data_IF_092839616383
#
_entry.id   IF_092839616383
#
_cell.length_a   1.000
_cell.length_b   1.000
_cell.length_c   1.000
_cell.angle_alpha   90.00
_cell.angle_beta   90.00
_cell.angle_gamma   90.00
#
_symmetry.space_group_name_H-M   'P 1'
#
loop_
_entity.id
_entity.type
_entity.pdbx_description
1 polymer ?
#
# COMPACT_ATOMS: atom_id res chain seq x y z
N UNK A 1 2.21 36.00 16.00
CA UNK A 1 3.16 34.55 16.08
C UNK A 1 1.84 33.63 15.59
N UNK A 2 2.03 33.28 13.88
CA UNK A 2 1.10 32.52 13.27
C UNK A 2 1.90 32.05 12.31
N UNK A 3 2.74 31.11 12.80
CA UNK A 3 3.82 30.51 11.65
C UNK A 3 3.72 28.84 12.42
N UNK A 4 2.88 28.17 13.04
CA UNK A 4 2.83 26.71 13.44
C UNK A 4 1.67 26.33 12.66
N UNK A 5 0.18 26.73 12.43
CA UNK A 5 -0.59 26.08 11.99
C UNK A 5 -1.04 25.92 11.06
N UNK A 6 -0.72 27.32 9.96
CA UNK A 6 -0.27 26.77 8.41
C UNK A 6 0.22 25.56 7.59
N UNK A 7 1.30 24.69 8.33
CA UNK A 7 2.30 23.97 7.60
C UNK A 7 1.52 22.82 7.80
N UNK A 8 0.78 22.46 8.68
CA UNK A 8 -0.13 21.15 9.13
C UNK A 8 -1.22 21.34 8.15
N UNK A 9 -2.07 22.15 7.47
CA UNK A 9 -3.17 22.21 6.77
C UNK A 9 -3.01 22.29 5.24
N UNK A 10 -1.12 22.98 4.76
CA UNK A 10 -1.01 22.40 3.71
C UNK A 10 -0.21 21.04 3.47
N UNK A 11 0.01 20.35 4.27
CA UNK A 11 0.82 19.00 3.92
C UNK A 11 -0.58 17.86 3.58
N UNK A 12 -2.03 18.53 4.32
CA UNK A 12 -2.77 17.48 3.29
C UNK A 12 -3.74 18.29 2.61
N UNK A 13 -3.36 19.34 2.43
CA UNK A 13 -4.52 20.07 0.99
C UNK A 13 -4.05 19.61 0.10
N UNK A 14 -3.18 19.86 -0.35
CA UNK A 14 -2.10 19.38 -1.42
C UNK A 14 -1.28 17.72 -1.65
N UNK A 15 -2.09 16.86 -2.36
CA UNK A 15 -1.93 16.02 -2.50
C UNK A 15 0.01 15.90 -2.95
N UNK A 16 0.73 14.99 -2.43
CA UNK A 16 1.87 14.82 -3.28
C UNK A 16 2.07 15.06 -4.87
N UNK A 17 3.58 15.55 -5.46
CA UNK A 17 3.15 15.04 -6.71
C UNK A 17 3.38 13.96 -7.63
N UNK A 18 4.29 13.02 -6.29
CA UNK A 18 4.08 11.76 -6.67
C UNK A 18 2.83 10.67 -6.43
N UNK A 19 1.83 11.31 -5.52
CA UNK A 19 0.96 10.67 -5.45
C UNK A 19 -0.40 10.86 -6.20
N UNK A 20 -0.14 12.07 -7.01
CA UNK A 20 -0.81 12.39 -8.66
C UNK A 20 -0.76 11.30 -9.10
N UNK A 21 1.09 11.33 -9.64
CA UNK A 21 1.54 10.95 -10.87
C UNK A 21 1.15 9.67 -10.92
N UNK A 22 1.57 8.64 -9.88
CA UNK A 22 1.07 7.47 -9.68
C UNK A 22 -0.34 6.95 -9.74
N UNK A 23 -0.99 8.50 -9.49
CA UNK A 23 -2.62 7.85 -9.21
C UNK A 23 -3.37 7.60 -11.04
N UNK A 24 -2.62 8.91 -11.53
CA UNK A 24 -2.87 8.79 -13.43
C UNK A 24 -2.46 8.17 -13.83
N UNK A 25 -1.26 7.12 -13.66
CA UNK A 25 -0.43 5.87 -14.59
C UNK A 25 -1.28 4.77 -14.10
N UNK A 26 -1.77 4.45 -12.54
CA UNK A 26 -2.25 3.36 -12.74
C UNK A 26 -3.69 3.41 -12.19
N UNK A 27 -4.51 4.39 -12.20
CA UNK A 27 -5.43 4.00 -11.99
C UNK A 27 -5.93 3.53 -13.51
N UNK A 28 -6.04 3.82 -14.78
CA UNK A 28 -6.61 2.85 -15.94
C UNK A 28 -6.54 1.61 -15.56
N UNK A 29 -5.14 0.87 -15.19
CA UNK A 29 -4.65 -0.44 -14.59
C UNK A 29 -6.00 -1.12 -13.51
N UNK A 30 -6.85 -0.23 -13.01
CA UNK A 30 -7.59 -0.54 -12.21
C UNK A 30 -7.20 -0.53 -10.72
N UNK A 31 -6.34 0.14 -10.24
CA UNK A 31 -5.50 0.25 -9.29
C UNK A 31 -5.58 1.34 -8.19
N UNK A 32 -5.82 1.91 -7.05
CA UNK A 32 -6.15 2.87 -6.41
C UNK A 32 -5.52 2.97 -5.09
N UNK A 33 -5.05 4.02 -4.92
CA UNK A 33 -4.43 4.70 -3.66
C UNK A 33 -4.69 4.16 -2.44
N UNK A 34 -4.53 3.52 -1.55
CA UNK A 34 -5.53 2.88 -0.33
C UNK A 34 -4.46 3.32 0.53
N UNK A 35 -3.32 4.12 0.93
CA UNK A 35 -2.48 4.71 1.65
C UNK A 35 -1.48 5.26 1.43
N UNK A 36 -1.09 6.42 2.35
CA UNK A 36 0.19 7.12 1.73
C UNK A 36 0.73 7.53 3.10
N UNK A 37 1.96 6.94 3.47
CA UNK A 37 2.38 7.88 4.67
C UNK A 37 3.78 8.55 4.15
N UNK A 38 4.22 10.11 4.69
CA UNK A 38 5.08 10.96 4.60
C UNK A 38 6.26 11.39 5.85
N UNK A 39 7.34 11.46 5.48
CA UNK A 39 8.37 12.06 6.46
C UNK A 39 9.37 12.18 5.63
N UNK A 40 9.18 14.02 5.92
CA UNK A 40 9.97 14.56 5.10
C UNK A 40 10.19 14.49 3.75
N UNK A 41 11.57 13.60 3.38
CA UNK A 41 11.68 12.79 2.03
C UNK A 41 11.51 11.33 2.11
N UNK A 42 11.17 10.70 2.90
CA UNK A 42 10.54 9.27 2.96
C UNK A 42 9.04 9.44 2.56
N UNK A 43 8.72 8.49 1.45
CA UNK A 43 7.30 8.45 1.09
C UNK A 43 7.01 7.33 0.98
N UNK A 44 6.35 6.89 1.30
CA UNK A 44 5.58 5.29 1.36
C UNK A 44 4.08 5.23 0.68
N UNK A 45 3.99 4.45 -0.72
CA UNK A 45 2.46 4.91 -1.31
C UNK A 45 2.04 3.42 -1.65
N UNK A 46 0.64 2.74 -1.26
CA UNK A 46 0.45 1.61 -1.49
C UNK A 46 -1.29 1.77 -2.28
N UNK A 47 -0.55 1.07 -3.23
CA UNK A 47 -1.53 0.77 -4.29
C UNK A 47 -2.37 -0.65 -4.54
N UNK A 48 -3.63 -0.89 -4.55
CA UNK A 48 -4.18 -2.42 -4.62
C UNK A 48 -5.26 -2.23 -5.81
N UNK A 49 -5.32 -3.88 -6.62
CA UNK A 49 -6.59 -3.24 -7.19
C UNK A 49 -8.08 -3.70 -6.84
N UNK A 50 -8.76 -3.03 -7.39
CA UNK A 50 -10.05 -2.61 -6.90
C UNK A 50 -11.32 -3.88 -6.70
N UNK A 51 -10.29 -4.75 -7.04
CA UNK A 51 -11.11 -6.06 -6.44
C UNK A 51 -11.21 -6.48 -5.02
N UNK A 52 -9.60 -6.06 -4.51
CA UNK A 52 -9.30 -6.58 -3.50
C UNK A 52 -9.73 -5.79 -2.31
N UNK A 53 -10.20 -4.01 -2.67
CA UNK A 53 -10.13 -3.35 -1.30
C UNK A 53 -11.32 -4.02 -0.45
N UNK A 54 -12.21 -4.48 -0.39
CA UNK A 54 -13.30 -5.20 0.16
C UNK A 54 -12.41 -5.64 1.41
N UNK A 55 -11.17 -6.50 1.16
CA UNK A 55 -10.27 -7.28 2.02
C UNK A 55 -9.43 -6.73 2.72
N UNK A 56 -9.09 -5.52 2.53
CA UNK A 56 -7.67 -4.54 2.77
C UNK A 56 -8.32 -3.53 4.20
N UNK A 57 -7.83 -4.09 4.90
CA UNK A 57 -7.82 -3.17 6.10
C UNK A 57 -6.70 -2.11 6.79
N UNK A 58 -6.66 -1.03 6.22
CA UNK A 58 -5.35 -0.10 6.87
C UNK A 58 -5.84 0.45 8.55
N UNK A 59 -4.85 -0.32 9.00
CA UNK A 59 -4.85 -0.38 10.78
C UNK A 59 -4.08 0.92 11.13
N UNK A 60 -2.72 0.89 10.73
CA UNK A 60 -2.10 2.21 11.26
C UNK A 60 -1.48 2.93 10.12
N UNK A 61 -1.12 4.03 9.57
CA UNK A 61 0.05 4.57 9.35
C UNK A 61 1.25 5.42 10.17
N UNK A 62 2.43 4.84 10.33
CA UNK A 62 3.47 5.27 11.24
C UNK A 62 4.43 6.01 10.53
N UNK A 63 5.20 7.06 10.99
CA UNK A 63 6.66 7.92 11.20
C UNK A 63 7.20 7.99 12.19
N UNK A 64 8.55 7.10 12.29
CA UNK A 64 9.52 6.78 13.18
C UNK A 64 10.80 7.60 12.59
N UNK A 65 11.07 9.04 13.20
CA UNK A 65 12.11 9.45 12.76
C UNK A 65 13.21 9.59 14.09
N UNK A 66 14.63 9.52 13.39
CA UNK A 66 15.36 9.00 14.02
C UNK A 66 16.52 10.03 13.69
N UNK A 67 16.49 11.00 13.00
CA UNK A 67 17.90 12.19 12.92
C UNK A 67 17.72 12.68 14.20
N UNK A 68 18.90 13.46 14.24
CA UNK A 68 18.93 14.15 15.13
C UNK A 68 18.26 14.05 16.47
N UNK A 69 19.56 13.22 17.26
CA UNK A 69 18.53 13.02 18.93
C UNK A 69 17.57 12.10 18.85
N UNK A 70 17.08 11.50 17.74
CA UNK A 70 15.87 10.63 17.69
C UNK A 70 14.41 11.70 17.04
N UNK A 71 14.64 13.15 16.98
CA UNK A 71 13.40 14.38 16.57
C UNK A 71 13.42 14.62 15.65
N UNK A 72 14.68 14.39 14.54
CA UNK A 72 14.30 14.93 13.24
C UNK A 72 14.21 14.19 12.21
N UNK A 73 13.24 13.98 11.38
CA UNK A 73 12.51 13.03 10.73
C UNK A 73 13.28 13.11 9.08
N UNK A 74 14.87 13.74 8.99
CA UNK A 74 15.39 13.28 7.44
C UNK A 74 16.00 11.83 7.38
N UNK A 75 15.93 11.16 8.75
CA UNK A 75 16.51 9.37 9.12
C UNK A 75 14.78 9.23 10.04
N UNK A 76 15.22 8.06 8.92
CA UNK A 76 14.03 6.50 9.93
C UNK A 76 13.56 6.08 9.39
N UNK A 77 12.06 5.77 9.70
CA UNK A 77 11.28 4.46 9.14
C UNK A 77 9.95 5.54 8.71
N UNK A 78 8.73 4.72 7.96
CA UNK A 78 7.49 5.09 7.72
C UNK A 78 6.97 3.68 7.87
N UNK A 79 5.63 3.42 7.95
CA UNK A 79 5.39 2.46 7.93
C UNK A 79 3.57 2.06 7.90
N UNK A 80 3.25 1.02 7.43
CA UNK A 80 2.03 1.13 6.86
C UNK A 80 1.57 -0.42 7.82
N UNK A 81 0.49 -0.64 8.54
CA UNK A 81 0.08 -1.88 8.92
C UNK A 81 -1.43 -1.82 8.29
N UNK A 82 -1.28 -3.28 7.61
CA UNK A 82 -2.87 -3.28 7.07
C UNK A 82 -3.13 -4.93 6.98
N UNK A 83 -4.97 -5.63 7.34
CA UNK A 83 -4.91 -6.53 7.12
C UNK A 83 -5.30 -6.50 5.83
N UNK A 84 -4.50 -8.20 5.12
CA UNK A 84 -5.40 -8.07 3.49
C UNK A 84 -6.11 -9.74 3.43
N UNK A 85 -6.87 -10.02 3.48
CA UNK A 85 -7.94 -11.10 3.71
C UNK A 85 -7.53 -11.91 5.14
N UNK A 86 -8.03 -11.22 5.77
CA UNK A 86 -7.41 -11.92 7.25
C UNK A 86 -6.05 -11.60 7.85
N UNK A 87 -5.38 -11.41 6.80
CA UNK A 87 -3.29 -11.73 7.55
C UNK A 87 -2.99 -10.52 7.60
N UNK A 88 -2.42 -10.21 8.94
CA UNK A 88 -1.43 -8.74 9.35
C UNK A 88 -0.14 -9.07 8.06
N UNK A 89 -0.13 -7.80 7.86
CA UNK A 89 0.89 -7.04 6.96
C UNK A 89 1.66 -5.73 7.40
N UNK A 90 3.14 -5.78 7.45
CA UNK A 90 3.48 -4.50 7.75
C UNK A 90 4.34 -3.97 6.45
N UNK A 91 4.38 -2.69 5.97
CA UNK A 91 5.24 -2.57 4.90
C UNK A 91 5.81 -1.31 5.23
N UNK A 92 7.45 -1.42 5.79
CA UNK A 92 8.30 -0.21 5.97
C UNK A 92 8.61 -0.21 4.70
N UNK A 93 9.18 1.36 4.87
CA UNK A 93 10.33 2.39 4.04
C UNK A 93 11.18 3.04 4.44
N UNK A 94 12.60 2.80 4.90
CA UNK A 94 13.69 3.48 5.67
C UNK A 94 14.23 4.34 4.56
N UNK A 95 15.46 5.04 5.37
CA UNK A 95 16.05 6.02 5.22
C UNK A 95 17.39 6.03 6.17
N UNK A 96 18.04 4.96 6.41
CA UNK A 96 19.13 5.01 7.65
C UNK A 96 20.16 5.76 7.71
N UNK A 97 21.20 6.04 8.52
CA UNK A 97 22.51 6.48 8.86
C UNK A 97 22.89 6.39 7.66
N UNK A 98 23.96 7.51 6.77
CA UNK A 98 24.79 7.30 5.94
C UNK A 98 26.21 7.05 6.67
N UNK A 99 27.32 6.73 5.53
CA UNK A 99 29.22 6.49 6.21
C UNK A 99 28.93 5.34 6.09
N UNK A 100 30.07 4.92 6.48
CA UNK A 100 30.87 3.50 6.34
C UNK A 100 30.82 3.27 7.80
N UNK A 101 31.35 3.86 8.80
CA UNK A 101 31.66 3.92 10.51
C UNK A 101 30.22 4.11 11.15
N UNK A 102 28.74 4.54 10.77
CA UNK A 102 27.88 4.62 11.24
C UNK A 102 27.36 3.22 11.07
N UNK A 103 27.47 1.92 10.99
CA UNK A 103 26.89 0.43 11.14
C UNK A 103 26.32 0.31 12.19
N UNK A 104 27.08 0.61 13.70
CA UNK A 104 26.35 0.25 15.04
C UNK A 104 25.03 1.25 15.10
N UNK A 105 25.03 2.76 14.72
CA UNK A 105 23.84 3.35 14.24
C UNK A 105 22.70 3.29 13.30
N UNK A 106 23.03 2.24 12.30
CA UNK A 106 21.86 1.72 11.42
C UNK A 106 20.90 0.37 12.10
N UNK A 107 22.24 0.04 12.43
CA UNK A 107 21.34 -1.37 13.58
C UNK A 107 20.40 -1.14 14.86
N UNK A 108 20.89 0.54 15.43
CA UNK A 108 19.80 0.80 16.66
C UNK A 108 19.11 1.29 16.20
N UNK A 109 18.79 2.28 14.60
CA UNK A 109 17.97 2.92 13.75
C UNK A 109 17.06 1.75 13.66
N UNK A 110 17.32 0.57 13.33
CA UNK A 110 16.65 -0.70 12.54
C UNK A 110 15.61 -1.57 13.93
N UNK A 111 16.48 -1.24 15.14
CA UNK A 111 15.62 -2.01 16.53
C UNK A 111 14.54 -1.00 16.94
N UNK A 112 14.63 0.25 16.66
CA UNK A 112 13.75 1.72 16.85
C UNK A 112 12.73 1.93 16.32
N UNK A 113 12.70 1.25 14.67
CA UNK A 113 12.07 1.02 13.57
C UNK A 113 10.79 0.48 14.48
N UNK A 114 11.79 -1.11 14.81
CA UNK A 114 10.09 -1.87 15.02
C UNK A 114 9.62 -1.92 16.32
N UNK A 115 10.64 -1.59 17.10
CA UNK A 115 10.11 -1.29 18.56
C UNK A 115 9.00 -0.15 18.58
N UNK A 116 9.00 0.40 17.66
CA UNK A 116 8.11 1.75 17.91
C UNK A 116 6.44 1.70 17.08
N UNK A 117 6.70 0.39 16.50
CA UNK A 117 5.37 -0.20 16.11
C UNK A 117 4.67 -0.84 16.92
N UNK A 118 4.36 -0.77 18.36
CA UNK A 118 3.50 -0.63 18.97
C UNK A 118 2.13 -0.26 19.15
N UNK A 119 1.46 -0.82 18.62
CA UNK A 119 0.12 -0.20 18.85
C UNK A 119 -0.42 -0.27 20.38
N UNK A 120 -0.34 0.63 21.22
CA UNK A 120 -0.93 0.57 22.37
C UNK A 120 -2.53 0.94 22.39
N UNK A 121 -3.10 0.27 23.04
CA UNK A 121 -4.82 0.51 22.92
C UNK A 121 -5.85 0.22 22.02
N UNK A 122 -5.30 -0.29 21.16
CA UNK A 122 -5.50 -0.92 19.80
C UNK A 122 -5.37 -2.73 19.57
N UNK A 123 -6.82 -2.91 19.21
CA UNK A 123 -6.49 -4.87 19.06
C UNK A 123 -5.39 -5.37 17.90
N UNK A 124 -4.20 -4.47 17.72
CA UNK A 124 -3.20 -4.82 16.94
C UNK A 124 -2.55 -5.62 17.23
N UNK A 125 -2.13 -6.61 16.73
CA UNK A 125 -0.18 -7.58 17.28
C UNK A 125 0.56 -6.84 17.57
N UNK A 126 1.83 -7.53 17.76
CA UNK A 126 3.19 -6.90 17.54
C UNK A 126 3.46 -6.94 16.17
N UNK A 127 4.29 -6.37 15.97
CA UNK A 127 5.03 -6.51 14.66
C UNK A 127 5.50 -7.91 14.27
N UNK A 128 6.03 -7.96 15.20
CA UNK A 128 6.89 -9.50 15.00
C UNK A 128 5.90 -10.66 15.16
N UNK A 129 5.08 -10.39 15.35
CA UNK A 129 3.44 -11.56 15.03
C UNK A 129 2.75 -11.22 13.84
N UNK A 130 3.05 -10.28 12.74
CA UNK A 130 2.53 -10.16 11.64
C UNK A 130 2.94 -11.04 10.68
N UNK A 131 1.87 -11.76 9.79
CA UNK A 131 2.20 -12.60 8.70
C UNK A 131 3.08 -12.89 8.00
N UNK A 132 3.37 -11.13 7.64
CA UNK A 132 4.74 -10.86 5.98
C UNK A 132 4.64 -9.32 6.91
N UNK A 133 6.18 -9.09 7.07
CA UNK A 133 6.48 -7.90 7.16
C UNK A 133 7.47 -7.21 5.71
N UNK A 134 7.30 -6.40 4.84
CA UNK A 134 7.90 -5.93 4.03
C UNK A 134 9.16 -4.67 4.39
N UNK A 135 10.13 -5.05 4.28
CA UNK A 135 11.06 -3.94 4.66
C UNK A 135 11.73 -3.44 4.03
N UNK A 136 12.16 -2.05 2.98
CA UNK A 136 13.08 -1.49 2.25
C UNK A 136 13.08 -0.42 2.26
N UNK A 137 14.16 0.03 1.48
CA UNK A 137 15.03 1.58 1.64
C UNK A 137 15.79 1.64 1.13
N UNK A 138 16.53 3.33 1.62
CA UNK A 138 17.63 3.57 1.59
C UNK A 138 18.43 2.91 3.05
N UNK A 139 18.59 1.59 3.22
CA UNK A 139 19.54 1.38 4.34
C UNK A 139 21.00 1.57 4.62
N UNK A 140 21.63 2.39 3.82
CA UNK A 140 22.85 2.77 3.75
C UNK A 140 23.63 2.21 4.44
N UNK A 141 23.99 1.07 4.51
CA UNK A 141 24.89 -0.30 4.47
C UNK A 141 26.04 -0.26 3.15
N UNK A 142 27.23 -0.34 3.85
CA UNK A 142 28.75 -0.50 3.11
C UNK A 142 29.16 -1.52 2.50
N UNK A 143 30.15 -1.67 1.95
CA UNK A 143 30.87 -3.07 2.33
C UNK A 143 32.38 -2.32 2.49
N UNK A 144 32.59 -3.38 3.75
CA UNK A 144 33.74 -2.81 4.35
C UNK A 144 35.08 -3.11 3.98
N UNK A 145 35.99 -3.19 4.48
CA UNK A 145 37.53 -4.23 4.26
C UNK A 145 38.45 -3.89 2.48
N UNK A 146 37.35 -3.63 1.62
CA UNK A 146 37.89 -4.02 0.64
C UNK A 146 38.55 -2.65 0.14
N UNK A 147 39.14 -2.29 -0.68
CA UNK A 147 40.08 -0.82 -1.33
C UNK A 147 39.17 -0.56 -1.91
N UNK A 148 38.97 0.37 -2.85
CA UNK A 148 38.05 1.06 -4.18
C UNK A 148 38.37 0.35 -4.98
N UNK A 149 39.76 0.01 -5.19
CA UNK A 149 39.94 -0.46 -6.44
C UNK A 149 39.68 -1.73 -6.63
N UNK A 150 39.61 -2.19 -5.97
CA UNK A 150 39.07 -4.23 -5.91
C UNK A 150 37.79 -3.97 -5.77
N UNK A 151 36.96 -3.43 -5.24
CA UNK A 151 35.37 -3.36 -4.99
C UNK A 151 35.03 -2.58 -6.93
N UNK A 152 36.12 -1.90 -7.39
CA UNK A 152 35.30 -1.38 -8.85
C UNK A 152 35.50 -2.83 -9.70
N UNK A 153 37.09 -3.44 -9.93
CA UNK A 153 37.10 -4.69 -10.75
C UNK A 153 36.30 -5.17 -10.63
N UNK A 154 36.22 -6.10 -9.36
CA UNK A 154 35.28 -7.35 -8.87
C UNK A 154 33.81 -6.83 -9.49
N UNK A 155 33.03 -4.88 -9.20
CA UNK A 155 31.94 -4.97 -10.21
C UNK A 155 32.24 -4.61 -11.70
N UNK A 156 33.09 -4.29 -12.29
CA UNK A 156 33.61 -4.51 -14.01
C UNK A 156 33.53 -5.93 -14.52
N UNK A 157 33.98 -7.21 -13.81
CA UNK A 157 34.03 -8.32 -13.84
C UNK A 157 32.41 -8.69 -13.25
N UNK A 158 31.62 -8.52 -12.55
CA UNK A 158 30.75 -9.04 -12.15
C UNK A 158 30.25 -10.07 -10.69
N UNK A 159 31.86 -9.87 -10.20
CA UNK A 159 31.84 -11.01 -9.23
C UNK A 159 31.66 -10.45 -7.82
N UNK A 160 30.13 -10.32 -8.02
CA UNK A 160 29.41 -9.66 -6.81
C UNK A 160 29.29 -10.41 -5.83
N UNK A 161 29.13 -11.58 -5.56
CA UNK A 161 29.41 -12.59 -4.66
C UNK A 161 30.55 -12.38 -3.87
N UNK A 162 31.84 -12.10 -4.06
CA UNK A 162 32.99 -11.87 -3.89
C UNK A 162 32.75 -10.90 -2.58
N UNK A 163 32.13 -9.30 -2.83
CA UNK A 163 31.58 -8.45 -2.40
C UNK A 163 30.36 -8.58 -1.13
N UNK A 164 29.97 -9.86 -1.22
CA UNK A 164 28.69 -10.11 0.18
C UNK A 164 29.63 -10.19 1.07
N UNK A 165 30.52 -11.06 1.38
CA UNK A 165 31.32 -11.14 2.41
C UNK A 165 31.44 -10.02 3.36
N UNK A 166 31.95 -8.81 3.03
CA UNK A 166 31.96 -7.82 3.42
C UNK A 166 31.00 -6.88 3.53
N UNK A 167 29.99 -7.16 2.96
CA UNK A 167 28.56 -5.98 3.18
C UNK A 167 28.48 -5.87 4.27
N UNK A 168 28.12 -4.94 4.79
CA UNK A 168 27.27 -5.18 6.35
C UNK A 168 26.48 -5.72 6.47
N UNK A 169 25.50 -5.02 5.65
CA UNK A 169 23.83 -5.96 6.10
C UNK A 169 24.04 -7.34 6.30
N UNK A 170 24.96 -8.07 5.07
CA UNK A 170 25.05 -9.30 4.92
C UNK A 170 25.93 -10.08 5.86
N UNK A 171 26.68 -8.97 6.52
CA UNK A 171 27.98 -9.64 7.82
C UNK A 171 26.36 -9.33 9.16
N UNK A 172 25.72 -8.10 9.16
CA UNK A 172 24.79 -8.13 10.40
C UNK A 172 23.77 -9.03 10.41
N UNK A 173 23.31 -9.62 9.41
CA UNK A 173 22.37 -11.03 9.33
C UNK A 173 22.73 -12.11 10.06
N UNK A 174 24.51 -12.32 9.20
CA UNK A 174 25.17 -13.48 10.33
C UNK A 174 25.16 -13.21 11.98
N UNK A 175 25.28 -12.32 12.27
CA UNK A 175 25.80 -12.02 13.75
C UNK A 175 24.39 -11.76 15.00
N UNK A 176 23.44 -11.68 14.22
CA UNK A 176 22.24 -10.93 14.40
C UNK A 176 20.84 -11.58 14.20
N UNK A 177 20.17 -12.22 15.42
CA UNK A 177 19.20 -13.08 15.41
C UNK A 177 17.89 -12.54 14.87
N UNK A 178 17.39 -11.04 15.16
CA UNK A 178 16.38 -10.72 14.52
C UNK A 178 16.57 -10.53 12.94
N UNK A 179 17.37 -9.58 12.69
CA UNK A 179 17.91 -9.48 11.58
C UNK A 179 18.28 -10.77 10.46
N UNK A 180 18.95 -12.29 11.41
CA UNK A 180 18.36 -13.52 10.34
C UNK A 180 17.45 -14.15 9.87
N UNK A 181 15.96 -13.16 10.65
CA UNK A 181 14.69 -13.53 10.61
C UNK A 181 14.43 -12.88 9.25
N UNK A 182 14.88 -11.97 8.78
CA UNK A 182 14.82 -11.37 7.19
C UNK A 182 15.68 -12.03 6.17
N UNK A 183 14.28 -12.44 5.14
CA UNK A 183 14.95 -12.70 4.09
C UNK A 183 15.10 -12.07 2.94
N UNK A 184 16.05 -11.96 2.04
CA UNK A 184 17.02 -11.18 1.22
C UNK A 184 17.14 -12.17 -0.16
N UNK A 185 16.66 -11.19 -1.10
CA UNK A 185 17.17 -12.11 -2.95
C UNK A 185 18.90 -11.73 -2.99
N UNK A 186 19.57 -12.71 -3.98
CA UNK A 186 20.86 -12.54 -4.32
C UNK A 186 21.02 -11.34 -4.52
N UNK A 187 22.28 -10.62 -4.62
CA UNK A 187 22.12 -9.20 -5.24
C UNK A 187 22.60 -9.21 -6.44
N UNK A 188 22.14 -9.82 -7.15
CA UNK A 188 22.91 -10.18 -8.62
C UNK A 188 23.04 -9.07 -9.56
N UNK A 189 23.00 -7.95 -8.74
CA UNK A 189 23.01 -6.83 -9.81
C UNK A 189 24.07 -5.87 -9.21
N UNK A 190 24.45 -4.70 -9.99
CA UNK A 190 25.89 -3.95 -9.27
C UNK A 190 25.15 -3.10 -8.45
N UNK A 191 26.21 -2.39 -7.09
CA UNK A 191 25.88 -1.58 -6.65
C UNK A 191 25.11 -0.57 -6.82
N UNK A 192 24.64 -0.01 -6.26
CA UNK A 192 23.02 0.82 -6.22
C UNK A 192 23.57 2.79 -5.57
N UNK A 193 25.00 2.77 -5.28
CA UNK A 193 25.03 4.02 -4.78
C UNK A 193 26.53 3.98 -4.99
N UNK A 194 27.70 4.85 -4.87
CA UNK A 194 27.03 6.03 -5.42
C UNK A 194 27.34 6.62 -7.20
N UNK A 195 26.76 7.26 -7.61
CA UNK A 195 26.79 7.45 -9.35
C UNK A 195 27.29 8.92 -9.10
N UNK A 196 27.92 9.48 -9.98
CA UNK A 196 27.68 10.89 -10.96
C UNK A 196 26.28 11.00 -11.61
N UNK A 197 25.51 12.41 -11.04
CA UNK A 197 24.03 12.40 -11.63
C UNK A 197 24.47 12.68 -12.87
N UNK A 198 22.93 12.02 -13.66
CA UNK A 198 22.77 11.75 -15.05
C UNK A 198 23.65 11.01 -15.63
N UNK A 199 24.46 10.05 -15.36
CA UNK A 199 25.22 8.89 -15.47
C UNK A 199 24.98 7.80 -14.93
N UNK A 200 25.74 6.47 -15.66
CA UNK A 200 26.24 5.53 -14.88
C UNK A 200 28.04 5.47 -14.63
N UNK A 201 28.42 6.26 -14.14
CA UNK A 201 29.85 5.92 -13.44
C UNK A 201 29.67 6.39 -12.16
N UNK A 202 30.41 5.65 -11.41
CA UNK A 202 30.66 5.87 -10.12
C UNK A 202 31.40 7.11 -9.74
N UNK A 203 31.00 7.10 -8.63
CA UNK A 203 31.41 8.96 -8.03
C UNK A 203 32.71 9.02 -8.17
N UNK A 204 32.66 9.95 -9.29
CA UNK A 204 34.36 10.78 -10.10
C UNK A 204 34.75 11.91 -9.31
N UNK A 205 34.40 11.99 -8.27
CA UNK A 205 34.24 13.41 -7.10
C UNK A 205 35.77 13.23 -6.23
N UNK A 206 36.20 14.53 -5.59
CA UNK A 206 37.70 14.32 -4.97
C UNK A 206 36.67 13.41 -3.98
N UNK A 207 35.80 13.10 -3.18
CA UNK A 207 35.37 12.20 -2.23
C UNK A 207 35.71 10.73 -3.06
N UNK A 208 35.36 10.15 -3.92
CA UNK A 208 35.30 9.15 -4.25
C UNK A 208 34.85 7.90 -3.62
N UNK A 209 33.42 8.16 -3.40
CA UNK A 209 32.80 7.26 -2.51
C UNK A 209 32.67 5.55 -3.17
N UNK A 210 32.87 4.85 -2.35
CA UNK A 210 33.11 3.13 -2.62
C UNK A 210 31.93 2.68 -3.06
N UNK A 211 31.63 2.36 -3.82
CA UNK A 211 29.70 1.35 -4.27
C UNK A 211 29.65 0.76 -2.95
N UNK A 212 28.41 0.96 -3.36
CA UNK A 212 27.63 0.09 -2.35
C UNK A 212 26.44 -0.37 -2.71
N UNK A 213 25.53 -1.29 -1.89
CA UNK A 213 24.13 -1.82 -1.84
C UNK A 213 23.48 -1.28 -0.96
N UNK A 214 23.68 0.56 -0.86
CA UNK A 214 22.41 0.81 -0.04
C UNK A 214 20.96 0.85 -0.03
N UNK A 215 20.48 0.33 -1.42
CA UNK A 215 19.34 0.26 -1.62
C UNK A 215 18.44 -1.22 -1.49
N UNK A 216 17.86 -1.79 -0.33
CA UNK A 216 17.45 -3.05 -0.34
C UNK A 216 16.09 -3.27 0.17
N UNK A 217 15.83 -4.80 -0.28
CA UNK A 217 14.30 -5.16 0.05
C UNK A 217 14.75 -6.31 1.25
N UNK A 218 13.83 -6.48 2.22
CA UNK A 218 13.77 -7.23 2.98
C UNK A 218 12.22 -7.89 3.05
N UNK A 219 11.96 -8.83 3.52
CA UNK A 219 10.76 -9.86 3.94
C UNK A 219 11.24 -10.65 5.03
N UNK A 220 10.09 -10.67 5.97
CA UNK A 220 10.26 -11.90 6.58
C UNK A 220 8.39 -12.14 6.89
N UNK A 221 8.38 -13.70 7.45
CA UNK A 221 7.29 -14.31 7.31
C UNK A 221 7.00 -14.69 8.69
N UNK A 222 6.31 -14.49 9.12
CA UNK A 222 5.76 -15.05 10.98
C UNK A 222 6.65 -16.63 10.43
N UNK A 223 7.09 -16.98 11.64
CA UNK A 223 7.45 -18.55 12.06
C UNK A 223 6.10 -19.29 12.28
N UNK A 224 5.46 -19.91 11.72
CA UNK A 224 4.58 -21.18 12.08
C UNK A 224 5.44 -22.08 13.05
N UNK A 225 4.43 -22.34 13.96
CA UNK A 225 5.23 -22.99 15.28
C UNK A 225 5.27 -24.40 14.51
N UNK A 226 6.90 -24.91 14.51
CA UNK A 226 6.93 -26.17 14.48
C UNK A 226 6.27 -27.19 15.78
N UNK A 227 5.05 -27.57 14.89
CA UNK A 227 4.57 -28.74 15.58
C UNK A 227 5.80 -29.79 15.64
N UNK A 228 5.59 -30.50 17.21
CA UNK A 228 6.97 -31.20 17.19
C UNK A 228 6.37 -32.08 16.09
N UNK A 229 7.26 -33.04 15.72
CA UNK A 229 7.69 -34.90 14.98
C UNK A 229 6.81 -35.44 15.07
N UNK A 230 5.47 -35.41 16.12
CA UNK A 230 4.37 -36.50 16.49
C UNK A 230 3.29 -36.33 16.29
N UNK A 231 2.54 -34.71 15.89
CA UNK A 231 0.92 -34.96 15.27
C UNK A 231 0.75 -34.44 14.66
N UNK A 232 0.28 -35.05 13.50
CA UNK A 232 -0.66 -34.31 12.32
C UNK A 232 -1.51 -33.37 12.49
N UNK A 233 -0.64 -32.08 12.73
CA UNK A 233 -1.94 -31.04 12.96
C UNK A 233 -2.60 -30.88 11.28
N UNK A 234 -3.82 -31.16 10.96
CA UNK A 234 -4.38 -30.40 9.71
C UNK A 234 -4.21 -29.30 9.76
N UNK A 235 -3.26 -29.05 8.37
CA UNK A 235 -3.99 -27.84 7.41
C UNK A 235 -3.08 -26.70 8.82
N UNK A 236 -1.83 -26.11 8.73
CA UNK A 236 -1.23 -25.48 8.78
C UNK A 236 -1.55 -23.97 7.67
N UNK A 237 -2.10 -22.84 7.99
CA UNK A 237 -2.76 -22.37 6.40
C UNK A 237 -1.58 -21.69 5.59
N UNK A 238 -1.77 -21.97 4.21
CA UNK A 238 -0.78 -21.71 3.42
C UNK A 238 -0.63 -20.48 2.82
N UNK A 239 0.45 -19.84 3.59
CA UNK A 239 0.76 -18.12 3.50
C UNK A 239 2.41 -18.54 3.21
N UNK A 240 3.02 -18.42 2.05
CA UNK A 240 3.91 -18.62 1.26
C UNK A 240 4.26 -17.44 0.30
N UNK A 241 5.79 -16.85 0.58
CA UNK A 241 6.15 -15.66 -0.55
C UNK A 241 6.98 -16.44 -1.30
N UNK A 242 7.01 -16.40 -2.61
CA UNK A 242 8.51 -16.59 -3.46
C UNK A 242 8.92 -15.39 -4.66
N UNK A 243 9.84 -14.91 -4.09
CA UNK A 243 10.63 -14.21 -4.69
C UNK A 243 10.30 -14.41 -6.32
N UNK A 244 9.97 -13.69 -7.12
CA UNK A 244 10.04 -13.46 -8.72
C UNK A 244 11.20 -12.79 -9.47
N UNK A 245 11.67 -11.49 -8.53
CA UNK A 245 12.48 -11.10 -9.40
C UNK A 245 13.26 -9.57 -8.18
N UNK A 246 14.70 -9.59 -8.09
CA UNK A 246 15.33 -8.66 -7.57
C UNK A 246 16.12 -8.21 -8.24
N UNK A 247 15.90 -6.99 -8.69
CA UNK A 247 16.46 -6.10 -9.42
C UNK A 247 16.89 -4.92 -9.45
N UNK A 248 18.20 -3.75 -9.92
CA UNK A 248 18.39 -2.47 -10.38
C UNK A 248 18.29 -1.55 -11.24
N UNK A 249 17.54 -0.71 -11.19
CA UNK A 249 17.49 -0.36 -12.69
C UNK A 249 18.99 0.95 -13.26
N UNK A 250 19.24 0.72 -13.98
CA UNK A 250 20.46 1.03 -14.53
C UNK A 250 20.15 2.25 -15.51
N UNK A 251 19.23 2.43 -16.24
CA UNK A 251 18.66 3.12 -17.62
C UNK A 251 18.18 4.68 -16.76
N UNK A 252 17.62 4.62 -15.13
CA UNK A 252 17.75 5.65 -14.75
C UNK A 252 18.70 6.79 -13.88
N UNK A 253 19.30 7.87 -14.86
CA UNK A 253 20.32 8.11 -14.21
C UNK A 253 20.11 9.84 -13.23
N UNK A 254 18.75 10.42 -13.13
CA UNK A 254 18.81 11.18 -12.56
C UNK A 254 19.21 11.73 -10.80
N UNK A 255 19.49 10.33 -10.15
CA UNK A 255 19.83 10.40 -9.18
C UNK A 255 21.17 9.79 -8.99
N UNK A 256 21.55 9.89 -7.82
CA UNK A 256 23.28 9.45 -7.78
C UNK A 256 23.13 7.90 -7.18
N UNK A 257 22.05 7.36 -6.82
CA UNK A 257 20.77 6.14 -6.60
C UNK A 257 20.93 5.66 -7.74
N UNK A 258 20.41 4.05 -7.71
CA UNK A 258 19.17 3.23 -8.58
C UNK A 258 18.20 2.97 -8.44
N UNK A 259 17.60 3.29 -8.89
CA UNK A 259 15.86 2.58 -8.48
C UNK A 259 16.15 0.87 -7.89
N UNK A 260 15.52 0.10 -6.85
CA UNK A 260 15.51 -1.36 -6.57
C UNK A 260 14.23 -1.78 -7.12
N UNK A 261 14.10 -3.11 -7.58
CA UNK A 261 12.50 -3.78 -7.66
C UNK A 261 11.95 -4.70 -7.33
N UNK A 262 11.46 -5.11 -6.36
CA UNK A 262 11.23 -6.49 -6.16
C UNK A 262 10.05 -7.18 -5.98
N UNK A 263 9.59 -8.22 -7.02
CA UNK A 263 8.18 -8.58 -7.19
C UNK A 263 8.47 -9.86 -6.53
N UNK A 264 6.65 -10.31 -6.28
CA UNK A 264 6.73 -11.35 -4.87
C UNK A 264 5.36 -11.99 -5.93
N UNK A 265 5.19 -13.81 -5.88
CA UNK A 265 4.19 -14.18 -6.00
C UNK A 265 3.61 -14.60 -4.16
N UNK A 266 2.27 -14.08 -3.75
CA UNK A 266 2.26 -14.56 -1.96
C UNK A 266 0.84 -15.14 -2.59
N UNK A 267 1.33 -16.80 -2.03
CA UNK A 267 0.29 -17.48 -1.92
C UNK A 267 -0.46 -17.47 -0.65
N UNK A 268 -1.71 -17.34 -1.01
CA UNK A 268 -2.85 -17.67 0.84
C UNK A 268 -3.96 -18.04 0.50
N UNK A 269 -4.37 -19.01 1.69
CA UNK A 269 -5.42 -18.98 1.59
C UNK A 269 -6.38 -18.06 2.35
N UNK A 270 -7.54 -17.15 1.48
CA UNK A 270 -7.97 -16.57 2.47
C UNK A 270 -8.60 -16.49 3.12
N UNK A 271 -8.19 -15.96 4.68
CA UNK A 271 -9.24 -16.05 6.24
C UNK A 271 -10.52 -15.60 6.26
N UNK A 272 -10.63 -14.66 5.59
CA UNK A 272 -11.86 -13.90 5.06
C UNK A 272 -11.87 -13.81 3.37
N UNK A 273 -13.10 -14.50 2.66
CA UNK A 273 -13.26 -14.72 1.89
C UNK A 273 -14.33 -14.00 1.04
N UNK A 274 -15.57 -13.47 2.08
CA UNK A 274 -16.75 -12.80 1.72
C UNK A 274 -16.29 -11.61 2.05
N UNK A 275 -16.80 -10.31 1.20
CA UNK A 275 -17.29 -9.34 2.11
C UNK A 275 -17.82 -9.08 2.84
N UNK A 276 -17.65 -8.03 3.89
CA UNK A 276 -18.07 -7.67 5.17
C UNK A 276 -19.79 -7.02 4.58
N UNK A 277 -19.78 -6.32 3.64
CA UNK A 277 -20.73 -5.54 2.69
C UNK A 277 -21.12 -6.14 1.42
N UNK A 278 -22.07 -6.64 1.10
CA UNK A 278 -22.62 -6.98 -0.79
C UNK A 278 -23.30 -5.88 -1.11
N UNK A 279 -23.05 -5.23 -1.78
CA UNK A 279 -23.99 -4.33 -2.33
C UNK A 279 -24.19 -4.69 -3.92
N UNK A 280 -25.81 -4.29 -4.00
CA UNK A 280 -26.68 -4.87 -4.59
C UNK A 280 -27.34 -3.07 -5.44
N UNK A 281 -26.56 -2.87 -6.72
CA UNK A 281 -27.64 -1.47 -7.50
C UNK A 281 -28.92 -2.57 -7.66
N UNK A 282 -30.01 -2.09 -7.45
CA UNK A 282 -31.23 -2.49 -7.29
C UNK A 282 -32.02 -2.07 -9.40
N UNK A 283 -32.07 -2.44 -9.84
CA UNK A 283 -33.11 -1.94 -11.19
C UNK A 283 -32.30 -0.90 -12.25
N UNK A 284 -33.10 -0.75 -12.85
CA UNK A 284 -32.67 0.09 -14.10
C UNK A 284 -32.51 1.07 -13.95
N UNK A 285 -31.32 2.20 -13.75
CA UNK A 285 -31.08 3.21 -12.94
C UNK A 285 -31.17 4.84 -13.80
N UNK A 286 -32.39 5.19 -13.95
CA UNK A 286 -32.47 6.33 -14.28
C UNK A 286 -32.90 7.90 -13.61
N UNK A 287 -31.94 9.01 -14.32
CA UNK A 287 -32.27 10.14 -13.39
C UNK A 287 -33.87 10.80 -12.91
N UNK A 288 -34.91 10.10 -13.20
CA UNK A 288 -35.89 10.14 -13.31
C UNK A 288 -36.36 9.85 -11.52
N UNK A 289 -35.99 8.86 -11.18
CA UNK A 289 -36.29 8.55 -9.77
C UNK A 289 -35.15 8.47 -9.24
N UNK A 290 -35.22 8.62 -7.55
CA UNK A 290 -34.51 8.63 -6.90
C UNK A 290 -33.32 7.14 -6.39
N UNK A 291 -32.58 6.64 -6.53
CA UNK A 291 -31.78 5.62 -6.75
C UNK A 291 -31.96 4.95 -5.55
N UNK A 292 -32.13 3.61 -5.35
CA UNK A 292 -32.33 2.76 -4.07
C UNK A 292 -31.07 1.94 -4.38
N UNK A 293 -29.87 1.79 -3.23
CA UNK A 293 -29.16 0.71 -3.44
C UNK A 293 -29.38 0.06 -2.14
N UNK A 294 -29.61 -1.24 -2.64
CA UNK A 294 -29.72 -2.39 -1.53
C UNK A 294 -28.39 -3.23 -0.83
N UNK A 295 -28.09 -3.33 0.31
CA UNK A 295 -27.24 -4.11 0.92
C UNK A 295 -27.90 -5.03 2.06
N UNK A 296 -26.38 -6.20 1.91
CA UNK A 296 -26.51 -6.89 2.81
C UNK A 296 -25.18 -6.95 3.95
N UNK A 297 -25.68 -7.12 5.22
CA UNK A 297 -24.21 -7.17 6.03
C UNK A 297 -23.93 -8.40 6.66
N UNK A 298 -22.50 -9.04 6.91
CA UNK A 298 -22.44 -10.03 7.53
C UNK A 298 -22.76 -10.05 8.69
N UNK A 299 -23.15 -11.57 9.23
CA UNK A 299 -24.09 -11.63 10.48
C UNK A 299 -22.85 -10.46 11.82
N UNK A 300 -21.56 -10.99 11.80
CA UNK A 300 -20.61 -10.27 12.95
C UNK A 300 -20.44 -8.99 12.34
N UNK A 301 -21.17 -8.03 11.69
CA UNK A 301 -20.32 -6.12 11.13
C UNK A 301 -21.27 -6.13 11.82
N UNK A 302 -20.35 -4.97 12.35
CA UNK A 302 -20.98 -3.80 13.03
C UNK A 302 -21.01 -2.77 12.61
N UNK A 303 -22.31 -2.41 12.18
CA UNK A 303 -22.43 -0.73 10.94
C UNK A 303 -22.12 0.48 12.07
N UNK A 304 -21.69 1.75 11.85
CA UNK A 304 -21.79 2.92 12.59
C UNK A 304 -22.71 3.42 11.30
N UNK A 305 -23.11 5.03 12.62
CA UNK A 305 -24.47 6.00 11.80
C UNK A 305 -23.28 6.34 11.24
N UNK A 306 -22.12 6.24 11.11
CA UNK A 306 -21.00 7.30 10.52
C UNK A 306 -20.67 6.38 8.84
N UNK A 307 -21.26 5.06 8.53
CA UNK A 307 -20.67 4.32 7.61
C UNK A 307 -21.60 5.23 6.66
N UNK A 308 -20.89 5.30 5.09
CA UNK A 308 -21.24 5.70 3.91
C UNK A 308 -21.29 5.06 2.50
N UNK A 309 -21.81 5.06 1.46
CA UNK A 309 -21.79 4.09 0.66
C UNK A 309 -21.60 5.46 -0.46
N UNK A 310 -20.45 5.52 -0.85
CA UNK A 310 -19.98 6.52 -2.11
C UNK A 310 -20.53 5.60 -3.46
N UNK A 311 -20.65 6.83 -4.44
CA UNK A 311 -20.81 6.41 -5.66
C UNK A 311 -19.68 7.03 -7.05
N UNK A 312 -19.05 6.08 -7.36
CA UNK A 312 -17.72 6.54 -8.20
C UNK A 312 -18.10 6.15 -9.45
N UNK A 313 -16.99 6.86 -10.86
CA UNK A 313 -16.81 6.69 -12.01
C UNK A 313 -15.94 5.81 -12.31
N UNK A 314 -16.12 4.49 -12.74
CA UNK A 314 -15.10 2.76 -13.11
C UNK A 314 -13.58 4.24 -13.36
N UNK A 315 -12.64 4.03 -13.03
CA UNK A 315 -11.22 4.51 -13.25
C UNK A 315 -10.81 5.43 -11.66
N UNK A 316 -11.86 5.07 -10.72
CA UNK A 316 -10.94 5.89 -9.39
C UNK A 316 -9.72 5.85 -9.18
N UNK A 317 -9.53 6.86 -8.73
CA UNK A 317 -8.24 5.92 -8.21
C UNK A 317 -7.58 6.55 -6.68
N UNK A 318 -8.25 6.85 -6.14
CA UNK A 318 -8.38 7.63 -4.57
C UNK A 318 -9.88 7.14 -4.03
N UNK A 319 -9.77 7.21 -2.90
CA UNK A 319 -11.11 6.46 -2.19
C UNK A 319 -11.95 7.71 -1.88
N UNK A 320 -11.16 8.39 -2.11
CA UNK A 320 -12.21 10.23 -2.03
C UNK A 320 -12.40 10.85 -3.30
N UNK A 321 -12.26 10.09 -4.18
CA UNK A 321 -12.85 10.54 -5.86
C UNK A 321 -14.51 10.08 -5.99
N UNK A 322 -14.76 9.88 -4.82
CA UNK A 322 -16.51 9.54 -4.82
C UNK A 322 -16.95 10.89 -5.70
N UNK A 323 -18.09 10.65 -6.47
CA UNK A 323 -18.93 11.29 -7.25
C UNK A 323 -20.03 12.12 -6.49
N UNK A 324 -20.74 11.46 -5.14
CA UNK A 324 -21.72 11.82 -4.43
C UNK A 324 -21.48 10.60 -3.68
N UNK A 325 -22.16 11.09 -2.22
CA UNK A 325 -22.03 10.01 -1.54
C UNK A 325 -23.23 9.78 -0.75
N UNK A 326 -24.06 8.99 0.57
CA UNK A 326 -24.73 9.03 1.01
C UNK A 326 -24.31 8.50 3.12
N UNK A 327 -24.59 8.65 3.66
CA UNK A 327 -25.06 8.27 5.22
C UNK A 327 -25.53 6.92 5.20
N UNK A 328 -25.23 6.15 5.70
CA UNK A 328 -25.93 4.98 5.73
C UNK A 328 -27.31 5.12 6.98
N UNK A 329 -26.50 5.78 8.02
CA UNK A 329 -27.09 5.95 9.24
C UNK A 329 -28.69 6.74 9.15
N UNK A 330 -28.38 8.04 8.20
CA UNK A 330 -29.73 8.71 7.79
C UNK A 330 -30.71 8.55 7.01
N UNK A 331 -30.18 7.72 6.09
CA UNK A 331 -31.02 7.73 5.06
C UNK A 331 -31.36 6.22 4.70
N UNK A 332 -31.20 4.93 5.52
CA UNK A 332 -32.22 3.56 5.97
C UNK A 332 -33.87 3.69 5.42
N UNK A 333 -34.09 2.85 5.11
CA UNK A 333 -35.35 3.48 4.45
C UNK A 333 -36.53 1.58 5.25
N UNK A 334 -35.79 0.84 5.00
CA UNK A 334 -36.49 -0.46 5.12
C UNK A 334 -35.49 -1.53 5.19
N UNK A 335 -35.89 -2.59 6.74
CA UNK A 335 -34.87 -4.06 6.80
C UNK A 335 -36.03 -5.04 6.73
N UNK A 336 -35.92 -5.37 5.49
CA UNK A 336 -36.59 -6.88 5.42
C UNK A 336 -35.57 -8.10 4.87
N UNK A 337 -35.54 -9.08 5.60
CA UNK A 337 -35.09 -10.25 5.41
C UNK A 337 -33.26 -10.18 4.93
N UNK A 338 -33.02 -9.13 5.95
CA UNK A 338 -31.61 -8.74 5.79
C UNK A 338 -30.85 -8.02 5.32
N UNK A 339 -31.78 -7.60 4.25
CA UNK A 339 -31.36 -6.54 3.36
C UNK A 339 -31.54 -5.26 3.22
N UNK A 340 -31.31 -3.91 3.34
CA UNK A 340 -31.22 -2.51 3.83
C UNK A 340 -31.05 -2.18 2.74
N UNK A 341 -31.91 -0.71 2.81
CA UNK A 341 -31.98 -0.10 1.61
C UNK A 341 -31.48 1.13 2.13
N UNK A 342 -30.71 2.39 1.33
CA UNK A 342 -30.58 3.79 1.35
C UNK A 342 -31.00 4.35 -0.26
N UNK A 343 -31.67 5.82 0.09
CA UNK A 343 -31.81 6.13 -1.10
C UNK A 343 -30.70 7.16 -1.39
N UNK A 344 -30.48 7.31 -2.66
CA UNK A 344 -29.15 8.46 -3.29
C UNK A 344 -30.00 9.39 -3.92
N UNK A 345 -29.63 10.54 -3.91
CA UNK A 345 -30.51 11.48 -4.56
C UNK A 345 -29.48 11.78 -6.26
N UNK A 346 -30.24 11.63 -7.29
CA UNK A 346 -29.28 11.49 -8.77
C UNK A 346 -29.12 13.41 -9.04
N UNK A 347 -29.53 14.34 -8.18
CA UNK A 347 -29.50 15.70 -9.09
C UNK A 347 -28.16 15.80 -9.25
N UNK A 348 -27.21 15.53 -8.54
CA UNK A 348 -25.90 16.25 -8.32
C UNK A 348 -24.86 15.01 -9.46
N UNK A 349 -25.59 13.83 -9.95
CA UNK A 349 -25.16 12.67 -10.59
C UNK A 349 -25.10 13.62 -12.46
N UNK A 350 -23.85 13.67 -13.26
CA UNK A 350 -23.38 14.00 -14.25
C UNK A 350 -23.88 13.41 -15.11
N UNK A 351 -24.72 13.79 -15.85
CA UNK A 351 -25.15 13.21 -17.46
C UNK A 351 -23.74 12.44 -18.50
N UNK A 352 -23.84 11.22 -18.27
CA UNK A 352 -22.58 11.14 -18.67
C UNK A 352 -22.77 9.15 -19.21
N UNK A 353 -22.40 8.37 -20.68
CA UNK A 353 -22.42 7.41 -20.83
C UNK A 353 -21.41 6.06 -19.80
N UNK A 354 -20.60 7.03 -18.47
CA UNK A 354 -19.99 6.20 -18.09
C UNK A 354 -20.27 5.17 -16.99
N UNK A 355 -19.63 3.92 -17.09
CA UNK A 355 -19.88 2.93 -15.99
C UNK A 355 -19.10 3.79 -14.45
N UNK A 356 -20.46 3.23 -13.50
CA UNK A 356 -20.05 3.81 -12.08
C UNK A 356 -20.12 2.36 -11.68
N UNK A 357 -19.53 2.81 -10.14
CA UNK A 357 -19.32 1.48 -8.91
C UNK A 357 -20.08 2.40 -7.63
N UNK A 358 -20.44 1.41 -6.78
CA UNK A 358 -20.80 1.65 -5.09
C UNK A 358 -19.36 0.80 -4.32
N UNK A 359 -19.15 2.11 -3.21
CA UNK A 359 -18.22 1.33 -2.32
C UNK A 359 -18.97 1.75 -0.94
N UNK A 360 -19.01 0.92 -0.35
CA UNK A 360 -19.45 0.74 1.40
C UNK A 360 -17.99 1.55 1.97
N UNK A 361 -18.05 2.09 2.54
CA UNK A 361 -16.87 2.90 3.49
C UNK A 361 -17.29 2.62 5.00
N UNK A 362 -16.72 1.56 5.74
CA UNK A 362 -16.52 1.60 7.16
C UNK A 362 -16.16 2.57 7.99
N UNK A 363 -16.72 3.20 8.68
CA UNK A 363 -15.84 4.29 9.50
C UNK A 363 -15.37 3.74 10.60
N UNK A 364 -16.04 2.79 11.28
CA UNK A 364 -14.97 1.99 12.27
C UNK A 364 -13.88 1.05 11.93
N UNK A 365 -14.15 0.37 10.36
CA UNK A 365 -12.94 -0.34 10.34
C UNK A 365 -11.89 0.78 10.09
N UNK A 366 -12.04 2.27 9.04
CA UNK A 366 -11.70 3.11 8.28
C UNK A 366 -10.79 2.12 6.89
N UNK A 367 -11.84 1.79 6.15
CA UNK A 367 -11.49 0.79 5.13
C UNK A 367 -13.43 0.66 4.33
N UNK A 368 -12.72 0.30 2.88
CA UNK A 368 -13.67 0.02 1.97
C UNK A 368 -13.91 -1.31 2.63
N UNK A 369 -15.92 -2.13 3.01
CA UNK A 369 -15.83 -3.04 3.43
C UNK A 369 -16.78 -4.08 2.53
N UNK A 370 -17.24 -2.99 0.94
CA UNK A 370 -18.34 -3.81 0.14
C UNK A 370 -17.98 -2.66 -1.17
N UNK A 371 -17.28 -3.27 -2.28
CA UNK A 371 -18.10 -3.00 -3.96
C UNK A 371 -18.81 -3.62 -4.49
N UNK A 372 -19.88 -2.76 -5.14
CA UNK A 372 -20.57 -3.21 -6.14
C UNK A 372 -20.05 -3.85 -7.54
N UNK A 373 -20.55 -4.46 -8.33
CA UNK A 373 -20.10 -4.26 -10.01
C UNK A 373 -20.06 -3.39 -10.47
N UNK A 374 -19.45 -2.80 -11.76
CA UNK A 374 -19.87 -1.79 -12.40
C UNK A 374 -21.12 -1.65 -13.14
N UNK A 375 -22.10 -0.51 -12.93
CA UNK A 375 -23.03 -0.61 -13.66
C UNK A 375 -23.43 1.11 -14.80
N UNK A 376 -24.51 1.14 -15.50
CA UNK A 376 -24.32 1.93 -16.12
C UNK A 376 -25.63 3.25 -15.68
N UNK A 377 -25.85 4.43 -15.59
CA UNK A 377 -26.90 5.27 -15.26
C UNK A 377 -27.13 5.82 -16.46
N UNK A 378 -28.30 5.71 -17.23
CA UNK A 378 -28.80 6.08 -18.31
C UNK A 378 -29.43 7.63 -18.58
N UNK A 379 -29.02 8.50 -19.03
CA UNK A 379 -29.40 10.07 -19.23
C UNK A 379 -30.86 9.83 -19.54
N UNK A 380 -31.67 10.70 -19.43
CA UNK A 380 -32.85 11.80 -20.01
C UNK A 380 -33.20 10.90 -21.70
N UNK A 381 -31.93 11.18 -22.41
CA UNK A 381 -32.23 11.42 -23.75
C UNK A 381 -32.59 9.77 -24.23
N UNK A 382 -32.06 8.71 -23.27
CA UNK A 382 -32.35 7.80 -24.02
C UNK A 382 -33.57 6.97 -24.01
N UNK A 383 -34.55 7.32 -23.58
CA UNK A 383 -36.07 7.01 -23.67
C UNK A 383 -36.95 8.15 -24.30
N UNK A 384 -36.35 8.03 -25.98
CA UNK A 384 -37.13 9.04 -26.89
C UNK A 384 -38.41 8.14 -27.22
N UNK A 385 -39.74 8.53 -26.94
CA UNK A 385 -40.80 8.65 -27.55
C UNK A 385 -41.63 7.14 -28.31
N UNK A 386 -41.53 6.68 -27.03
CA UNK A 386 -42.93 5.78 -28.17
C UNK A 386 -44.21 5.92 -28.23
N UNK A 387 -44.27 7.11 -29.07
CA UNK A 387 -45.68 7.88 -29.21
C UNK A 387 -46.74 6.98 -29.14
N UNK A 388 -47.82 7.64 -28.19
CA UNK A 388 -48.93 6.86 -28.36
C UNK A 388 -49.88 6.34 -29.74
N UNK A 389 -49.76 5.39 -30.54
CA UNK A 389 -51.13 4.88 -31.37
C UNK A 389 -52.25 4.89 -30.40
N UNK A 390 -52.82 5.87 -30.29
CA UNK A 390 -54.44 6.14 -30.56
C UNK A 390 -55.20 5.66 -31.85
N UNK A 391 -55.14 4.54 -31.84
CA UNK A 391 -55.89 4.30 -32.96
C UNK A 391 -57.75 4.23 -33.10
N UNK A 392 -58.19 5.24 -32.96
CA UNK A 392 -59.37 5.22 -33.62
C UNK A 392 -60.26 4.13 -34.00
N UNK A 393 -61.38 3.55 -32.87
CA UNK A 393 -62.37 3.22 -33.57
C UNK A 393 -63.48 4.50 -33.62
N UNK A 394 -63.75 4.14 -35.29
CA UNK A 394 -64.85 4.82 -35.88
C UNK A 394 -65.68 3.64 -36.53
N UNK A 395 -67.06 3.24 -35.69
CA UNK A 395 -67.49 3.23 -36.42
C UNK A 395 -67.84 1.27 -36.81
#
# INVERSE_FOLDING_TARGET
MNCGIMSLLSDTAFEDPWSSFFMDVLSPLSFIKISCVRMQGLLLLVFAKRQHLPFIQILSTRSTPTGFYGYWGNKGGVTICLKLYGYYISIINCHLPPHLANNDQRLEHFDRILEMQNFEGRDIPNILDHDLILWFGDMNFRIEDFGLHFVRESIKHQYYRELWEKDQLSIAKKHDPLLREFQEGALLFPPTYKFDRNSNNYDTSEKKRKPAWTDRILWRLKRQPQTSLHTLSPLAPHFSLCLRSYVSHMMYCISDHKPVTSTFDLEMKPLVSVPLITLIPEGLWTMEKDMVISYSLAPDFLSSPWDWIGLYKVGLRHINDYVTYVWVGDNQISINDGLNQVYVNTTDIPETEDEFLLCYYSNHLHSVVGISKPFQIYPRSCFGENTLDEAHLQI
#
